data_IF_370002680005
#
_entry.id   IF_370002680005
#
_cell.length_a   1.000
_cell.length_b   1.000
_cell.length_c   1.000
_cell.angle_alpha   90.00
_cell.angle_beta   90.00
_cell.angle_gamma   90.00
#
_symmetry.space_group_name_H-M   'P 1'
#
loop_
_entity.id
_entity.type
_entity.pdbx_description
1 polymer ?
#
# COMPACT_ATOMS: atom_id res chain seq x y z
N UNK A 1 6.36 -8.00 -6.94
CA UNK A 1 5.44 -7.99 -7.88
C UNK A 1 5.79 -7.21 -9.48
N UNK A 2 4.82 -7.51 -10.43
CA UNK A 2 5.37 -7.32 -11.39
C UNK A 2 4.25 -5.98 -12.44
N UNK A 3 5.26 -4.80 -12.56
CA UNK A 3 4.78 -3.69 -12.91
C UNK A 3 5.08 -3.51 -14.41
N UNK A 4 3.69 -3.71 -15.08
CA UNK A 4 3.57 -3.30 -16.86
C UNK A 4 3.46 -1.21 -16.68
N UNK A 5 4.32 -0.73 -17.34
CA UNK A 5 4.38 0.85 -16.87
C UNK A 5 4.15 1.20 -18.46
N UNK A 6 3.68 0.74 -19.22
CA UNK A 6 3.67 0.65 -20.99
C UNK A 6 4.90 1.19 -21.32
N UNK A 7 6.18 1.05 -21.38
CA UNK A 7 7.26 0.94 -21.44
C UNK A 7 7.74 -0.32 -21.78
N UNK A 8 7.63 -1.03 -20.76
CA UNK A 8 8.24 -2.70 -20.45
C UNK A 8 7.27 -3.27 -19.12
N UNK A 9 7.44 -4.54 -19.09
CA UNK A 9 7.17 -5.40 -17.56
C UNK A 9 8.17 -4.94 -17.08
N UNK A 10 8.50 -4.66 -15.68
CA UNK A 10 9.18 -5.36 -14.44
C UNK A 10 9.33 -5.66 -13.02
N UNK A 11 9.74 -7.17 -13.13
CA UNK A 11 9.53 -7.43 -11.53
C UNK A 11 10.11 -6.65 -10.77
N UNK A 12 9.70 -5.42 -10.29
CA UNK A 12 9.61 -4.65 -8.47
C UNK A 12 9.43 -5.69 -7.44
N UNK A 13 11.22 -5.85 -6.48
CA UNK A 13 11.36 -5.98 -5.69
C UNK A 13 11.45 -5.03 -4.47
N UNK A 14 11.39 -5.16 -2.93
CA UNK A 14 11.78 -4.65 -1.97
C UNK A 14 12.52 -5.57 -1.31
N UNK A 15 13.31 -5.13 -1.08
CA UNK A 15 14.34 -6.14 -0.13
C UNK A 15 15.26 -5.08 0.92
N UNK A 16 16.21 -5.25 2.14
CA UNK A 16 16.88 -4.70 3.00
C UNK A 16 17.52 -3.62 2.46
N UNK A 17 18.51 -3.87 1.26
CA UNK A 17 19.49 -2.84 1.27
C UNK A 17 19.01 -1.83 0.17
N UNK A 18 18.04 -2.45 -0.87
CA UNK A 18 18.00 -2.07 -2.11
C UNK A 18 16.21 -2.73 -2.80
N UNK A 19 15.27 -1.51 -2.85
CA UNK A 19 14.55 -2.12 -4.04
C UNK A 19 14.82 -2.33 -5.30
N UNK A 20 14.68 -2.61 -5.89
CA UNK A 20 14.65 -3.11 -7.54
C UNK A 20 14.09 -3.65 -8.71
N UNK A 21 14.14 -3.09 -9.97
CA UNK A 21 13.44 -3.67 -10.76
C UNK A 21 14.51 -4.73 -11.48
N UNK A 22 13.71 -5.73 -12.35
CA UNK A 22 14.09 -6.70 -12.95
C UNK A 22 13.75 -7.06 -14.30
N UNK A 23 14.24 -7.30 -15.46
CA UNK A 23 13.77 -7.68 -16.57
C UNK A 23 12.93 -8.93 -15.99
N UNK A 24 11.66 -9.26 -16.00
CA UNK A 24 11.12 -10.58 -16.12
C UNK A 24 11.49 -11.46 -16.75
N UNK A 25 11.89 -11.20 -17.71
CA UNK A 25 11.96 -12.34 -18.90
C UNK A 25 13.86 -13.18 -18.81
N UNK A 26 14.45 -12.08 -18.54
CA UNK A 26 16.03 -12.29 -18.45
C UNK A 26 16.77 -12.41 -16.96
N UNK A 27 15.81 -11.83 -15.89
CA UNK A 27 16.36 -11.22 -14.62
C UNK A 27 17.56 -10.78 -14.40
N UNK A 28 18.17 -10.03 -15.48
CA UNK A 28 18.58 -8.70 -15.70
C UNK A 28 17.95 -7.55 -14.94
N UNK A 29 18.98 -7.21 -13.75
CA UNK A 29 18.60 -5.70 -12.99
C UNK A 29 18.56 -4.74 -14.41
N UNK A 30 17.43 -3.64 -13.80
CA UNK A 30 17.25 -2.85 -14.69
C UNK A 30 17.63 -1.67 -13.87
N UNK A 31 17.00 -1.36 -12.28
CA UNK A 31 17.28 -0.51 -11.99
C UNK A 31 17.52 -0.76 -10.11
N UNK A 32 18.04 0.22 -9.28
CA UNK A 32 18.05 -0.34 -7.90
C UNK A 32 18.40 1.20 -7.18
N UNK A 33 17.19 0.88 -5.89
CA UNK A 33 16.77 2.18 -5.48
C UNK A 33 17.50 1.80 -3.61
N UNK A 34 18.56 2.50 -3.68
CA UNK A 34 18.73 2.42 -1.75
C UNK A 34 17.71 3.02 -0.97
N UNK A 35 17.49 2.53 0.06
CA UNK A 35 16.49 2.90 0.81
C UNK A 35 16.89 3.23 2.45
N UNK A 36 18.04 2.91 2.86
CA UNK A 36 18.64 3.16 4.15
C UNK A 36 17.39 2.65 5.46
N UNK A 37 16.36 1.87 5.17
CA UNK A 37 15.47 1.22 6.14
C UNK A 37 15.78 -0.48 5.56
N UNK A 38 16.21 -0.63 6.77
CA UNK A 38 16.33 -2.40 6.56
C UNK A 38 14.55 -3.33 6.88
N UNK A 39 13.64 -2.55 7.24
CA UNK A 39 12.26 -3.95 7.58
C UNK A 39 11.55 -3.50 5.68
N UNK A 40 11.39 -4.53 5.14
CA UNK A 40 11.08 -4.23 3.64
C UNK A 40 9.71 -4.98 3.51
N UNK A 41 8.83 -5.01 5.03
CA UNK A 41 7.12 -6.18 5.09
C UNK A 41 6.93 -5.99 3.39
N UNK A 42 6.20 -4.52 4.03
CA UNK A 42 5.34 -3.85 2.45
C UNK A 42 5.49 -4.32 1.23
N UNK A 43 4.53 -4.89 0.21
CA UNK A 43 4.80 -4.76 -0.94
C UNK A 43 5.12 -3.42 -1.79
N UNK A 44 5.84 -3.57 -2.92
CA UNK A 44 5.75 -2.17 -3.74
C UNK A 44 4.27 -2.18 -4.89
N UNK A 45 3.92 -1.35 -4.63
CA UNK A 45 2.43 -0.71 -5.19
C UNK A 45 2.58 0.39 -6.09
N UNK A 46 1.81 -0.55 -7.30
CA UNK A 46 1.43 0.25 -8.87
C UNK A 46 0.17 1.24 -8.21
N UNK A 47 0.30 2.25 -8.75
CA UNK A 47 -0.50 3.53 -9.12
C UNK A 47 -0.42 3.97 -10.76
N UNK A 48 -1.61 4.71 -11.35
CA UNK A 48 -1.66 5.01 -12.38
C UNK A 48 -0.30 5.32 -13.15
N UNK A 49 0.68 5.85 -12.86
CA UNK A 49 1.83 6.41 -13.52
C UNK A 49 3.12 5.85 -12.83
N UNK A 50 3.04 5.51 -11.26
CA UNK A 50 4.29 5.33 -10.63
C UNK A 50 4.37 4.64 -9.41
N UNK A 51 5.26 3.73 -9.34
CA UNK A 51 5.05 2.21 -8.60
C UNK A 51 5.85 2.92 -7.33
N UNK A 52 5.24 2.55 -5.76
CA UNK A 52 5.27 3.02 -4.76
C UNK A 52 6.35 2.11 -3.72
N UNK A 53 7.38 2.57 -3.48
CA UNK A 53 7.84 1.27 -2.65
C UNK A 53 8.06 2.41 -1.37
N UNK A 54 7.88 1.65 -0.60
CA UNK A 54 7.67 1.97 1.26
C UNK A 54 8.58 0.59 1.94
N UNK A 55 8.83 1.62 3.35
CA UNK A 55 9.70 0.36 4.28
C UNK A 55 9.22 1.44 5.49
N UNK A 56 9.25 0.15 6.54
CA UNK A 56 8.75 0.67 7.70
C UNK A 56 9.51 0.44 9.13
N UNK A 57 10.36 0.81 10.01
CA UNK A 57 11.06 0.94 11.24
C UNK A 57 11.36 1.92 11.59
N UNK A 58 11.01 3.00 12.82
CA UNK A 58 11.84 3.70 13.19
C UNK A 58 13.71 3.69 13.18
N UNK A 59 14.18 4.84 12.87
CA UNK A 59 14.07 6.39 12.90
C UNK A 59 13.41 6.45 11.25
N UNK A 60 13.38 5.65 10.30
CA UNK A 60 13.35 5.82 9.00
C UNK A 60 12.08 5.19 8.25
N UNK A 61 11.46 5.85 7.54
CA UNK A 61 9.82 4.67 7.22
C UNK A 61 9.53 5.65 5.82
N UNK A 62 10.76 5.05 5.24
CA UNK A 62 10.28 5.41 3.75
C UNK A 62 9.41 5.71 2.79
N UNK A 63 8.96 6.37 2.00
CA UNK A 63 7.89 6.33 0.73
C UNK A 63 8.89 7.19 -0.64
N UNK A 64 9.04 6.05 -1.90
CA UNK A 64 9.35 6.58 -3.06
C UNK A 64 8.35 6.17 -3.82
N UNK A 65 8.35 7.42 -4.46
CA UNK A 65 7.48 7.24 -5.62
C UNK A 65 8.32 7.60 -6.94
N UNK A 66 8.57 5.70 -7.75
CA UNK A 66 9.48 5.39 -8.87
C UNK A 66 8.89 6.02 -10.12
N UNK A 67 9.28 6.45 -10.64
CA UNK A 67 8.99 6.46 -12.68
C UNK A 67 9.11 5.52 -13.41
N UNK A 68 8.25 5.45 -14.40
CA UNK A 68 8.45 4.05 -15.75
C UNK A 68 9.81 4.57 -16.17
N UNK A 69 10.00 3.36 -16.51
CA UNK A 69 11.60 2.77 -17.11
C UNK A 69 12.99 3.72 -17.12
N UNK A 70 12.78 3.85 -15.66
CA UNK A 70 14.03 4.24 -15.18
C UNK A 70 15.47 2.91 -15.27
N UNK A 71 16.64 3.50 -14.83
CA UNK A 71 17.33 2.33 -15.46
C UNK A 71 18.76 2.46 -14.10
N UNK A 72 19.78 1.75 -13.87
CA UNK A 72 20.94 2.40 -13.20
C UNK A 72 20.42 2.23 -11.82
N UNK A 73 21.62 2.92 -11.08
CA UNK A 73 21.14 3.43 -9.62
C UNK A 73 20.43 4.56 -9.50
N UNK A 74 19.40 5.12 -9.30
CA UNK A 74 18.31 5.59 -8.73
C UNK A 74 18.10 6.44 -7.32
N UNK A 75 19.07 5.78 -6.83
CA UNK A 75 19.04 6.62 -5.17
C UNK A 75 19.22 8.37 -5.29
N UNK A 76 18.33 8.59 -4.85
CA UNK A 76 18.52 9.86 -3.90
C UNK A 76 20.30 10.65 -3.11
N UNK A 77 20.36 11.25 -3.33
CA UNK A 77 21.38 12.08 -2.60
C UNK A 77 20.86 12.46 -1.32
N UNK A 78 22.08 12.90 -0.54
CA UNK A 78 21.69 12.94 1.14
C UNK A 78 20.41 14.04 1.38
N UNK A 79 20.16 15.21 0.55
CA UNK A 79 19.57 16.13 0.58
C UNK A 79 18.39 16.03 0.20
N UNK A 80 18.24 15.59 -1.38
CA UNK A 80 17.19 15.16 -2.29
C UNK A 80 16.07 14.64 -1.89
N UNK A 81 14.63 14.93 -2.31
CA UNK A 81 13.55 14.41 -1.89
C UNK A 81 12.96 14.10 -3.00
N UNK A 82 13.44 13.93 -4.55
CA UNK A 82 13.33 13.80 -5.83
C UNK A 82 14.24 13.94 -6.95
N UNK A 83 14.36 13.39 -7.51
CA UNK A 83 15.37 13.71 -8.77
C UNK A 83 14.57 12.96 -10.36
N UNK A 84 15.32 13.13 -11.12
CA UNK A 84 15.18 12.58 -12.77
C UNK A 84 14.26 10.90 -12.41
N UNK A 85 14.43 10.71 -11.59
CA UNK A 85 13.84 9.16 -11.66
C UNK A 85 13.15 9.01 -10.50
N UNK A 86 12.97 9.67 -9.51
CA UNK A 86 12.01 9.41 -8.31
C UNK A 86 11.09 10.75 -8.76
N UNK A 87 9.88 10.38 -8.95
CA UNK A 87 9.11 11.89 -8.54
C UNK A 87 8.58 12.73 -7.18
N UNK A 88 8.79 11.46 -6.27
CA UNK A 88 8.75 12.81 -4.68
C UNK A 88 8.85 11.30 -3.94
N UNK A 89 9.57 11.52 -2.64
CA UNK A 89 9.62 10.44 -1.56
C UNK A 89 9.34 11.58 -0.40
N UNK A 90 8.92 10.76 0.76
CA UNK A 90 9.08 11.17 2.30
C UNK A 90 10.08 10.12 2.87
N UNK A 91 10.79 10.77 4.18
CA UNK A 91 11.77 10.09 4.79
C UNK A 91 10.61 9.39 6.37
N UNK A 92 9.95 9.77 6.04
CA UNK A 92 9.24 8.77 7.21
C UNK A 92 7.13 8.82 6.74
N UNK A 93 6.58 8.39 7.39
CA UNK A 93 5.04 8.17 7.15
C UNK A 93 5.11 6.63 6.34
N UNK A 94 5.76 5.76 5.81
CA UNK A 94 5.93 4.31 5.39
C UNK A 94 5.00 3.67 6.42
N UNK A 95 4.87 2.53 6.20
CA UNK A 95 3.87 1.19 7.49
C UNK A 95 5.17 0.28 7.54
N UNK A 96 5.23 -0.27 8.60
CA UNK A 96 5.56 -1.31 9.02
C UNK A 96 5.19 -2.56 8.37
N UNK A 97 4.03 -2.78 8.65
CA UNK A 97 3.10 -4.29 8.46
C UNK A 97 2.87 -4.27 7.32
N UNK A 98 1.51 -3.34 7.12
CA UNK A 98 0.81 -3.25 5.62
C UNK A 98 1.54 -2.46 4.57
N UNK A 99 0.85 -3.45 3.89
CA UNK A 99 1.34 -2.44 2.08
C UNK A 99 0.19 -1.67 1.87
N UNK A 100 0.39 -0.38 1.76
CA UNK A 100 -0.42 0.74 1.00
C UNK A 100 -1.05 0.21 -0.27
N UNK A 101 -2.11 1.05 -0.44
CA UNK A 101 -3.16 0.91 -1.45
C UNK A 101 -3.26 2.06 -2.13
N UNK A 102 -2.66 1.87 -3.55
CA UNK A 102 -3.34 2.88 -5.00
C UNK A 102 -4.43 2.98 -5.42
N UNK A 103 -5.68 3.61 -5.42
CA UNK A 103 -6.53 3.62 -5.96
C UNK A 103 -7.13 4.82 -6.19
N UNK A 104 -7.80 5.31 -7.45
CA UNK A 104 -7.69 6.74 -8.34
C UNK A 104 -6.33 6.83 -7.95
N UNK A 105 -6.89 8.64 -7.62
CA UNK A 105 -5.66 9.71 -8.01
C UNK A 105 -4.95 9.43 -6.36
N UNK A 106 -4.99 8.68 -5.67
CA UNK A 106 -4.59 8.28 -4.36
C UNK A 106 -3.98 7.40 -3.96
N UNK A 107 -2.66 7.78 -3.04
CA UNK A 107 -1.94 6.98 -2.09
C UNK A 107 -2.55 6.57 -1.10
N UNK A 108 -2.98 5.46 -0.28
CA UNK A 108 -3.34 5.31 1.00
C UNK A 108 -2.40 4.75 1.79
N UNK A 109 -1.87 5.24 3.22
CA UNK A 109 -1.19 4.46 4.09
C UNK A 109 -1.68 4.34 5.24
N UNK A 110 -1.61 3.03 5.49
CA UNK A 110 -2.07 3.16 6.83
C UNK A 110 -1.20 2.63 8.24
N UNK A 111 -0.73 3.16 9.23
CA UNK A 111 -0.09 2.59 10.09
C UNK A 111 -0.52 1.51 10.96
N UNK A 112 0.92 0.93 11.50
CA UNK A 112 -0.01 -0.26 12.80
C UNK A 112 -0.62 0.40 13.68
N UNK A 113 -0.64 1.86 14.19
CA UNK A 113 -1.24 2.11 15.32
C UNK A 113 -2.74 2.91 14.68
N UNK A 114 -3.24 2.60 13.15
CA UNK A 114 -4.24 3.35 12.63
C UNK A 114 -4.13 4.44 12.64
N UNK A 115 -3.19 5.06 12.08
CA UNK A 115 -3.42 6.40 11.29
C UNK A 115 -3.13 6.08 9.69
N UNK A 116 -4.25 6.34 9.07
CA UNK A 116 -4.08 6.66 7.48
C UNK A 116 -3.91 7.92 7.04
N UNK A 117 -3.03 8.02 6.27
CA UNK A 117 -2.33 8.96 5.50
C UNK A 117 -3.37 8.81 4.03
N UNK A 118 -3.70 10.05 3.70
CA UNK A 118 -4.05 9.87 2.16
C UNK A 118 -2.73 11.21 1.53
N UNK A 119 -2.28 10.50 0.42
CA UNK A 119 -1.57 11.66 -0.18
C UNK A 119 -1.65 11.69 -1.70
N UNK A 120 -1.88 12.73 -2.31
CA UNK A 120 -1.81 12.61 -4.01
C UNK A 120 -0.98 12.02 -4.61
N UNK A 121 -1.34 10.55 -5.32
CA UNK A 121 -0.47 9.83 -5.81
C UNK A 121 0.59 10.18 -6.44
N UNK A 122 0.43 11.63 -7.70
CA UNK A 122 1.34 11.66 -8.44
C UNK A 122 2.39 12.90 -7.84
N UNK A 123 2.08 13.44 -6.37
CA UNK A 123 3.10 14.55 -6.16
C UNK A 123 3.54 14.36 -4.75
N UNK A 124 2.68 12.93 -3.89
CA UNK A 124 2.95 12.92 -2.73
C UNK A 124 2.62 13.98 -1.39
N UNK A 125 1.73 14.86 -1.80
CA UNK A 125 1.04 16.06 -1.37
C UNK A 125 0.36 15.56 -0.29
N UNK A 126 0.12 15.56 1.11
CA UNK A 126 -0.65 15.20 2.16
C UNK A 126 -1.97 15.84 1.79
N UNK A 127 -2.89 14.65 1.53
CA UNK A 127 -4.44 15.30 1.17
C UNK A 127 -5.06 15.57 2.79
N UNK A 128 -5.16 14.37 3.47
CA UNK A 128 -5.29 14.35 4.92
C UNK A 128 -5.14 13.00 5.66
N UNK A 129 -4.55 13.02 7.11
CA UNK A 129 -4.26 12.30 8.26
C UNK A 129 -5.39 12.22 9.28
N UNK A 130 -5.55 11.14 9.20
CA UNK A 130 -6.59 10.86 10.33
C UNK A 130 -6.73 9.33 11.06
N UNK A 131 -7.44 9.54 11.95
CA UNK A 131 -7.13 7.77 13.13
C UNK A 131 -8.53 7.51 12.54
N UNK A 132 -8.20 6.06 12.20
CA UNK A 132 -9.09 5.19 12.12
C UNK A 132 -9.84 4.33 13.58
N UNK A 133 -9.14 4.55 14.12
CA UNK A 133 -8.99 3.21 15.51
C UNK A 133 -9.02 2.73 15.48
N UNK A 134 -9.99 1.47 16.28
CA UNK A 134 -9.03 0.08 16.47
C UNK A 134 -7.57 0.12 17.09
N UNK A 135 -6.78 -0.76 17.76
CA UNK A 135 -5.58 -0.77 18.46
C UNK A 135 -4.01 -1.44 17.36
N UNK A 136 -4.61 -2.27 16.12
CA UNK A 136 -3.28 -2.60 15.95
C UNK A 136 -3.68 -3.17 14.50
N UNK A 137 -3.42 -2.64 13.08
CA UNK A 137 -3.51 -3.13 11.89
C UNK A 137 -1.98 -3.81 11.09
N UNK A 138 -2.19 -5.47 11.27
CA UNK A 138 -1.25 -5.90 10.47
C UNK A 138 -1.58 -6.32 8.59
N UNK A 139 -3.26 -6.50 8.94
CA UNK A 139 -3.67 -7.15 7.64
C UNK A 139 -3.68 -5.55 6.68
N UNK A 140 -3.00 -5.71 5.21
CA UNK A 140 -3.18 -4.46 4.36
C UNK A 140 -4.44 -4.45 3.88
N UNK A 141 -4.85 -3.07 3.76
CA UNK A 141 -6.16 -2.84 3.39
C UNK A 141 -6.34 -3.31 1.76
N UNK A 142 -7.81 -3.44 1.59
CA UNK A 142 -8.21 -3.27 -0.43
C UNK A 142 -8.97 -2.39 -0.59
N UNK A 143 -8.78 -2.46 -1.43
CA UNK A 143 -10.19 -1.14 -2.01
C UNK A 143 -10.70 -1.85 -3.35
N UNK A 144 -12.02 -1.42 -3.43
CA UNK A 144 -12.90 -2.15 -4.15
C UNK A 144 -14.27 -0.99 -4.37
N UNK A 145 -14.85 -0.83 -5.44
CA UNK A 145 -16.12 0.12 -5.42
C UNK A 145 -16.27 0.96 -4.74
N UNK A 146 -15.37 1.79 -4.96
CA UNK A 146 -15.32 3.46 -4.41
C UNK A 146 -14.95 3.39 -2.91
N UNK A 147 -14.56 1.88 -2.67
CA UNK A 147 -14.35 2.11 -0.82
C UNK A 147 -12.76 1.45 -0.53
N UNK A 148 -12.41 1.78 0.72
CA UNK A 148 -11.48 0.88 1.28
C UNK A 148 -11.57 0.19 2.78
N UNK A 149 -10.93 -0.98 2.88
CA UNK A 149 -11.39 -2.09 3.68
C UNK A 149 -9.85 -2.08 4.52
N UNK A 150 -10.29 -1.93 5.95
CA UNK A 150 -8.86 -1.63 6.69
C UNK A 150 -9.27 -2.58 7.85
N UNK A 151 -9.17 -3.59 8.01
CA UNK A 151 -9.44 -4.96 9.15
C UNK A 151 -8.47 -5.00 10.07
N UNK A 152 -8.60 -4.40 11.34
CA UNK A 152 -7.62 -4.73 12.66
C UNK A 152 -7.59 -6.12 13.28
N UNK A 153 -6.21 -6.26 14.05
CA UNK A 153 -5.86 -7.39 14.88
C UNK A 153 -7.13 -7.75 15.25
N UNK A 154 -8.30 -6.86 16.10
CA UNK A 154 -9.22 -7.01 17.06
C UNK A 154 -10.39 -7.76 16.06
N UNK A 155 -10.34 -7.28 14.42
CA UNK A 155 -11.40 -8.24 14.04
C UNK A 155 -12.63 -7.18 14.16
N UNK A 156 -12.36 -6.07 13.73
CA UNK A 156 -13.10 -4.82 13.15
C UNK A 156 -12.56 -4.27 11.97
N UNK A 157 -13.25 -4.56 10.79
CA UNK A 157 -13.49 -3.86 9.40
C UNK A 157 -14.18 -2.65 9.18
N UNK A 158 -13.23 -1.86 9.11
CA UNK A 158 -13.63 -0.08 9.06
C UNK A 158 -13.72 0.22 7.71
N UNK A 159 -14.78 0.67 7.15
CA UNK A 159 -14.79 1.29 5.52
C UNK A 159 -14.73 2.29 5.87
N UNK A 160 -13.80 3.03 4.80
CA UNK A 160 -13.56 4.28 4.47
C UNK A 160 -13.81 4.66 3.03
N UNK A 161 -14.48 5.94 3.07
CA UNK A 161 -14.65 6.13 1.14
C UNK A 161 -13.62 6.87 0.81
N UNK A 162 -13.16 5.87 -0.17
CA UNK A 162 -11.74 6.46 -1.15
C UNK A 162 -12.11 7.97 -1.48
N UNK A 163 -11.19 9.01 -2.01
CA UNK A 163 -11.25 10.13 -2.29
C UNK A 163 -10.79 11.40 -1.53
N UNK A 164 -10.21 12.16 -1.68
CA UNK A 164 -9.86 13.54 -0.94
C UNK A 164 -10.28 13.85 0.59
N UNK A 165 -11.44 13.49 0.81
CA UNK A 165 -12.16 13.51 2.22
C UNK A 165 -12.17 12.46 2.69
N UNK A 166 -11.52 12.27 4.53
CA UNK A 166 -12.16 11.52 5.11
C UNK A 166 -13.44 11.29 5.42
N UNK A 167 -13.76 10.18 5.19
CA UNK A 167 -15.28 9.59 5.36
C UNK A 167 -15.77 8.02 6.21
N UNK A 168 -15.81 8.34 6.93
CA UNK A 168 -16.32 6.86 7.41
C UNK A 168 -17.59 5.83 7.40
N UNK A 169 -17.81 5.25 6.36
CA UNK A 169 -18.85 4.84 6.28
C UNK A 169 -19.29 3.61 6.97
N UNK A 170 -18.66 2.62 7.76
CA UNK A 170 -19.09 2.00 8.65
C UNK A 170 -17.90 1.03 9.65
N UNK A 171 -18.15 0.72 10.49
CA UNK A 171 -17.10 -0.46 11.55
C UNK A 171 -18.05 -1.75 11.91
N UNK A 172 -17.76 -2.64 11.17
CA UNK A 172 -18.18 -4.26 11.52
C UNK A 172 -17.05 -5.21 12.29
N UNK A 173 -18.11 -5.56 12.84
CA UNK A 173 -17.02 -6.13 13.97
C UNK A 173 -17.19 -7.87 13.82
N UNK A 174 -16.10 -8.43 13.65
CA UNK A 174 -15.82 -10.09 13.25
C UNK A 174 -16.29 -10.62 14.86
N UNK A 175 -15.91 -10.21 15.81
CA UNK A 175 -15.37 -10.67 16.89
C UNK A 175 -14.50 -12.05 16.73
N UNK A 176 -13.61 -11.74 16.66
CA UNK A 176 -12.36 -12.62 15.97
C UNK A 176 -10.78 -11.88 15.82
N UNK A 177 -9.90 -12.59 15.95
CA UNK A 177 -8.76 -12.26 15.78
C UNK A 177 -8.44 -12.26 13.83
N UNK A 178 -8.16 -10.95 13.76
CA UNK A 178 -7.61 -10.62 11.82
C UNK A 178 -6.34 -10.50 11.88
N UNK A 179 -5.05 -11.13 11.13
CA UNK A 179 -4.20 -10.71 10.83
C UNK A 179 -3.81 -10.76 8.98
N UNK A 180 -5.45 -11.46 8.56
CA UNK A 180 -5.04 -11.70 7.26
C UNK A 180 -5.52 -10.67 6.09
N UNK A 181 -5.09 -10.20 5.06
CA UNK A 181 -5.54 -9.08 4.19
C UNK A 181 -6.74 -9.96 3.79
N UNK A 182 -7.82 -8.95 3.49
CA UNK A 182 -9.22 -9.28 2.62
C UNK A 182 -9.25 -9.49 1.41
N UNK A 183 -9.96 -10.65 1.10
CA UNK A 183 -10.19 -10.64 -0.71
C UNK A 183 -11.30 -10.34 -1.56
N UNK A 184 -11.55 -9.74 -2.48
CA UNK A 184 -12.60 -9.88 -2.93
C UNK A 184 -12.74 -10.66 -4.16
N UNK A 185 -14.00 -11.37 -4.50
CA UNK A 185 -14.22 -12.32 -5.66
C UNK A 185 -15.46 -12.90 -5.84
N UNK A 186 -16.23 -12.80 -7.02
CA UNK A 186 -17.12 -12.76 -7.35
C UNK A 186 -17.96 -11.72 -6.65
N UNK A 187 -18.03 -10.43 -6.60
CA UNK A 187 -18.81 -9.92 -5.52
C UNK A 187 -18.86 -9.86 -3.98
N UNK A 188 -18.15 -11.14 -3.49
CA UNK A 188 -18.21 -11.24 -2.00
C UNK A 188 -16.54 -10.97 -1.43
N UNK A 189 -16.63 -10.46 -0.41
CA UNK A 189 -15.76 -9.87 0.41
C UNK A 189 -15.55 -11.10 1.68
N UNK A 190 -14.20 -12.00 1.03
CA UNK A 190 -13.86 -13.16 2.40
C UNK A 190 -12.83 -12.26 3.48
N UNK A 191 -13.09 -12.60 4.76
CA UNK A 191 -12.21 -11.96 5.66
C UNK A 191 -11.96 -13.63 6.22
N UNK A 192 -10.33 -13.64 6.49
CA UNK A 192 -9.88 -14.31 7.50
C UNK A 192 -9.64 -14.20 8.95
N UNK A 193 -9.89 -14.76 9.75
CA UNK A 193 -9.77 -14.35 11.14
C UNK A 193 -9.49 -15.88 11.50
N UNK A 194 -9.17 -15.80 12.83
CA UNK A 194 -8.21 -17.05 13.35
C UNK A 194 -9.25 -18.22 13.37
N UNK A 195 -10.17 -18.52 13.50
CA UNK A 195 -11.33 -19.38 13.78
C UNK A 195 -11.85 -19.55 12.44
N UNK A 196 -12.18 -18.54 12.02
CA UNK A 196 -13.49 -18.42 10.38
C UNK A 196 -12.63 -18.05 9.07
N UNK A 197 -13.35 -18.05 8.49
CA UNK A 197 -13.50 -17.61 7.12
C UNK A 197 -15.09 -17.16 6.77
N UNK A 198 -14.87 -15.88 7.08
CA UNK A 198 -16.42 -15.23 6.76
C UNK A 198 -16.10 -14.66 4.84
N UNK A 199 -17.07 -15.11 4.83
CA UNK A 199 -17.85 -14.36 2.86
C UNK A 199 -18.86 -13.58 3.00
N UNK A 200 -18.49 -12.11 2.74
CA UNK A 200 -19.36 -11.56 2.99
C UNK A 200 -19.88 -10.63 1.62
N UNK A 201 -21.41 -11.21 1.27
CA UNK A 201 -21.96 -10.88 -0.05
C UNK A 201 -23.20 -10.30 0.00
N UNK A 202 -23.72 -9.46 -0.96
CA UNK A 202 -25.48 -9.43 -0.98
C UNK A 202 -26.07 -10.18 -1.21
N UNK A 203 -27.02 -10.64 -0.25
CA UNK A 203 -28.15 -11.56 -0.45
C UNK A 203 -28.19 -11.48 -2.50
N UNK A 204 -28.60 -12.14 -2.77
CA UNK A 204 -29.23 -12.33 -3.86
C UNK A 204 -30.76 -12.53 -3.54
N UNK A 205 -31.67 -11.90 -4.16
CA UNK A 205 -33.16 -12.16 -4.34
C UNK A 205 -33.22 -13.32 -4.65
N UNK A 206 -34.03 -14.19 -4.08
CA UNK A 206 -34.71 -15.63 -4.07
C UNK A 206 -35.44 -15.29 -5.62
N UNK A 207 -35.08 -15.99 -6.53
CA UNK A 207 -35.68 -16.08 -7.79
C UNK A 207 -36.89 -16.89 -8.01
#
# INVERSE_FOLDING_TARGET
>A
MVWRNGRRAELVTNAAQYARGYDPATGKELWRLAKKSEVTIPMPVVGPDLVYITSGNRPIQPIFAVRPGVTGDISLQASEEHNAHIAWSKMRGGPYMTTPIAYGEYLYVCSNAGILTCYAADTGKEVYKERLGGVSYTASPLAADGRLYFTSEQGEVRVVKAGPQFELLAVNELGDVCMATPAISGRTLFVRSQHFLFALGRKQPAE
#
